data_IF_016681072159
#
_entry.id   IF_016681072159
#
_cell.length_a   1.000
_cell.length_b   1.000
_cell.length_c   1.000
_cell.angle_alpha   90.00
_cell.angle_beta   90.00
_cell.angle_gamma   90.00
#
_symmetry.space_group_name_H-M   'P 1'
#
loop_
_entity.id
_entity.type
_entity.pdbx_description
1 polymer ?
#
# COMPACT_ATOMS: atom_id res chain seq x y z
N UNK A 1 -60.58 -42.03 1.83
CA UNK A 1 -59.50 -42.20 1.91
C UNK A 1 -58.71 -41.25 1.70
N UNK A 2 -58.57 -39.97 2.30
CA UNK A 2 -57.64 -38.88 1.76
C UNK A 2 -56.37 -39.00 1.99
N UNK A 3 -55.37 -38.71 1.49
CA UNK A 3 -53.88 -38.47 1.58
C UNK A 3 -53.54 -37.05 1.13
N UNK A 4 -53.15 -36.64 1.89
CA UNK A 4 -52.68 -35.26 2.42
C UNK A 4 -51.19 -35.55 2.08
N UNK A 5 -50.75 -35.12 0.97
CA UNK A 5 -49.29 -34.75 0.81
C UNK A 5 -49.11 -33.43 1.33
N UNK A 6 -47.65 -33.61 1.96
CA UNK A 6 -47.41 -32.74 2.91
C UNK A 6 -45.84 -32.20 1.70
N UNK A 7 -45.83 -30.47 1.11
CA UNK A 7 -44.97 -30.60 0.29
C UNK A 7 -44.21 -29.19 1.27
N UNK A 8 -43.57 -30.02 2.31
CA UNK A 8 -41.98 -29.53 2.47
C UNK A 8 -40.93 -29.39 1.71
N UNK A 9 -40.53 -28.41 0.97
CA UNK A 9 -39.77 -28.07 -0.08
C UNK A 9 -38.39 -27.71 0.78
N UNK A 10 -37.33 -28.73 1.45
CA UNK A 10 -36.47 -27.76 2.01
C UNK A 10 -35.24 -27.54 0.90
N UNK A 11 -34.65 -26.22 0.66
CA UNK A 11 -33.85 -25.92 0.21
C UNK A 11 -32.44 -26.69 0.44
N UNK A 12 -32.53 -27.56 -0.77
CA UNK A 12 -31.08 -28.26 -0.66
C UNK A 12 -29.75 -26.96 -1.38
N UNK A 13 -29.10 -26.85 -0.43
CA UNK A 13 -28.13 -25.90 -0.63
C UNK A 13 -26.98 -27.16 -1.33
N UNK A 14 -26.49 -26.85 -3.17
CA UNK A 14 -25.56 -28.10 -3.39
C UNK A 14 -24.21 -27.57 -3.50
N UNK A 15 -23.81 -27.62 -1.97
CA UNK A 15 -22.48 -27.28 -2.19
C UNK A 15 -21.47 -28.10 -3.75
N UNK A 16 -20.94 -27.67 -4.57
CA UNK A 16 -20.60 -28.14 -5.56
C UNK A 16 -19.53 -28.72 -5.16
N UNK A 17 -19.17 -30.10 -4.90
CA UNK A 17 -18.45 -30.93 -4.80
C UNK A 17 -17.47 -30.68 -6.15
N UNK A 18 -16.06 -30.53 -6.86
CA UNK A 18 -15.35 -30.28 -8.00
C UNK A 18 -14.89 -31.71 -7.70
N UNK A 19 -15.43 -32.87 -8.44
CA UNK A 19 -14.61 -33.81 -8.86
C UNK A 19 -13.58 -33.88 -9.92
N UNK A 20 -12.44 -33.93 -9.14
CA UNK A 20 -11.01 -34.11 -10.05
C UNK A 20 -11.00 -35.46 -10.53
N UNK A 21 -10.77 -34.75 -12.12
CA UNK A 21 -10.40 -35.70 -12.75
C UNK A 21 -9.49 -35.66 -13.33
N UNK A 22 -8.79 -37.31 -12.52
CA UNK A 22 -7.42 -37.21 -12.89
C UNK A 22 -7.31 -37.55 -14.29
N UNK A 23 -6.76 -36.66 -15.31
CA UNK A 23 -5.90 -37.00 -16.29
C UNK A 23 -4.45 -37.17 -16.05
N UNK A 24 -4.31 -38.74 -16.15
CA UNK A 24 -2.99 -38.94 -16.54
C UNK A 24 -2.56 -38.92 -17.60
N UNK A 25 -1.67 -37.66 -17.97
CA UNK A 25 -1.16 -37.28 -19.51
C UNK A 25 -0.39 -36.15 -19.41
N UNK A 26 1.16 -36.24 -19.34
CA UNK A 26 2.12 -35.31 -19.36
C UNK A 26 1.83 -34.26 -18.36
N UNK A 27 2.61 -34.47 -17.33
CA UNK A 27 3.28 -33.51 -16.44
C UNK A 27 3.63 -32.03 -17.12
N UNK A 28 3.05 -31.11 -17.30
CA UNK A 28 2.72 -29.68 -17.77
C UNK A 28 3.49 -29.53 -16.33
N UNK A 29 4.41 -29.10 -16.02
CA UNK A 29 4.53 -28.08 -14.48
C UNK A 29 2.90 -26.78 -14.85
N UNK A 30 1.86 -27.23 -14.19
CA UNK A 30 0.69 -26.20 -13.78
C UNK A 30 1.42 -25.58 -13.42
N UNK A 31 2.47 -24.37 -13.52
CA UNK A 31 2.75 -22.88 -13.02
C UNK A 31 1.19 -22.64 -13.04
N UNK A 32 0.33 -22.96 -11.84
CA UNK A 32 -0.99 -22.08 -11.59
C UNK A 32 -0.65 -20.58 -12.29
N UNK A 33 -0.95 -19.88 -13.41
CA UNK A 33 -0.60 -18.28 -13.95
C UNK A 33 -1.91 -17.49 -13.04
N UNK A 34 -2.45 -18.08 -11.74
CA UNK A 34 -3.34 -16.82 -11.06
C UNK A 34 -3.27 -17.40 -9.59
N UNK A 35 -1.47 -16.96 -9.13
CA UNK A 35 -1.51 -16.48 -7.64
C UNK A 35 -1.62 -14.85 -7.48
N UNK A 36 -3.38 -14.56 -7.24
CA UNK A 36 -3.12 -13.45 -6.74
C UNK A 36 -2.72 -13.47 -5.19
N UNK A 37 -1.51 -12.93 -4.99
CA UNK A 37 -1.27 -12.71 -3.62
C UNK A 37 -1.65 -11.24 -3.54
N UNK A 38 -2.07 -10.58 -2.77
CA UNK A 38 -2.76 -9.12 -2.04
C UNK A 38 -1.65 -8.49 -1.55
N UNK A 39 -1.08 -8.24 -1.41
CA UNK A 39 0.13 -7.56 -0.94
C UNK A 39 -0.49 -6.39 -0.32
N UNK A 40 -0.52 -6.11 1.12
CA UNK A 40 -0.99 -5.08 1.92
C UNK A 40 0.19 -4.56 2.65
N UNK A 41 0.43 -3.09 1.61
CA UNK A 41 1.60 -2.82 2.96
C UNK A 41 1.10 -1.61 3.76
N UNK A 42 0.81 -2.18 4.99
CA UNK A 42 0.52 -1.67 6.07
C UNK A 42 1.09 -0.58 6.80
N UNK A 43 0.82 1.08 6.79
CA UNK A 43 1.43 1.41 7.72
C UNK A 43 1.10 1.57 9.10
N UNK A 44 1.90 2.59 10.23
CA UNK A 44 1.41 2.73 11.52
C UNK A 44 0.89 4.06 11.37
N UNK A 45 -0.76 3.92 12.13
CA UNK A 45 -1.11 4.94 12.18
C UNK A 45 -0.33 6.19 13.33
N UNK A 46 0.53 5.40 14.41
CA UNK A 46 1.32 6.23 14.87
C UNK A 46 1.83 7.32 15.15
N UNK A 47 1.95 7.62 13.80
CA UNK A 47 2.79 8.97 13.30
C UNK A 47 1.82 9.99 12.83
N UNK A 48 0.40 10.00 12.23
CA UNK A 48 -0.49 10.49 11.91
C UNK A 48 -0.21 12.04 13.04
N UNK A 49 0.02 12.54 12.42
CA UNK A 49 0.50 13.95 13.48
C UNK A 49 -0.34 14.31 14.28
N UNK A 50 -0.16 15.01 15.06
CA UNK A 50 -1.35 15.23 16.55
C UNK A 50 -1.88 16.84 15.87
N UNK A 51 -3.03 16.35 16.12
CA UNK A 51 -3.66 17.48 15.26
C UNK A 51 -3.83 19.28 16.64
N UNK A 52 -2.58 18.83 16.84
CA UNK A 52 -2.30 20.11 17.91
C UNK A 52 -1.73 21.65 16.89
N UNK A 53 -1.09 21.06 15.73
CA UNK A 53 -0.77 21.74 14.55
C UNK A 53 -1.48 21.94 13.71
N UNK A 54 -2.68 21.84 14.17
CA UNK A 54 -3.08 22.17 12.46
C UNK A 54 -2.88 22.00 11.00
N UNK A 55 -1.89 21.32 10.91
CA UNK A 55 -1.34 20.53 9.40
C UNK A 55 -1.00 19.12 9.91
N UNK A 56 -0.89 18.52 8.48
CA UNK A 56 -0.53 17.21 8.86
C UNK A 56 -0.38 16.71 7.37
N UNK A 57 0.25 15.61 7.33
CA UNK A 57 0.68 14.66 5.93
C UNK A 57 -0.88 13.74 5.54
N UNK A 58 -1.16 13.62 4.92
CA UNK A 58 -2.08 12.39 4.27
C UNK A 58 -1.52 11.42 3.18
N UNK A 59 -1.00 10.45 3.79
CA UNK A 59 -0.64 9.29 3.49
C UNK A 59 -1.62 8.07 2.97
N UNK A 60 -0.51 6.82 2.21
CA UNK A 60 -1.64 6.32 1.28
C UNK A 60 -1.90 5.00 3.02
N UNK A 61 -2.97 4.82 3.44
CA UNK A 61 -3.46 3.62 4.34
C UNK A 61 -2.85 2.30 3.91
N UNK A 62 -2.70 2.04 2.56
CA UNK A 62 -2.44 0.53 2.06
C UNK A 62 -1.52 0.72 0.45
N UNK A 63 -0.68 0.14 0.38
CA UNK A 63 -0.69 -0.25 -0.95
C UNK A 63 -0.59 -1.51 -1.96
N UNK A 64 -1.68 -1.52 -2.31
CA UNK A 64 -1.90 -3.23 -2.51
C UNK A 64 -1.54 -3.43 -3.81
N UNK A 65 -0.75 -4.07 -4.28
CA UNK A 65 -0.24 -5.45 -5.62
C UNK A 65 -1.42 -6.10 -5.66
N UNK A 66 -1.82 -6.12 -7.02
CA UNK A 66 -2.59 -7.38 -7.65
C UNK A 66 -1.24 -8.33 -8.31
N UNK A 67 -1.94 -9.14 -8.74
CA UNK A 67 -0.70 -10.59 -9.78
C UNK A 67 -0.22 -9.61 -10.76
N UNK A 68 -0.65 -8.82 -11.04
CA UNK A 68 0.01 -8.05 -12.40
C UNK A 68 1.07 -6.76 -12.07
N UNK A 69 2.27 -7.08 -12.59
CA UNK A 69 3.18 -6.33 -12.08
C UNK A 69 3.19 -4.86 -13.08
N UNK A 70 2.50 -4.95 -14.07
CA UNK A 70 1.95 -3.46 -15.19
C UNK A 70 0.98 -2.43 -14.73
N UNK A 71 0.63 -3.36 -13.46
CA UNK A 71 -0.25 -2.27 -12.28
C UNK A 71 0.13 -1.68 -11.24
N UNK A 72 0.30 -0.17 -11.68
CA UNK A 72 0.62 0.76 -10.25
C UNK A 72 -0.46 0.81 -9.57
N UNK A 73 -0.05 1.54 -8.38
CA UNK A 73 -0.70 1.76 -7.57
C UNK A 73 -0.61 3.05 -6.52
N UNK A 74 -1.22 4.31 -6.60
CA UNK A 74 -1.02 5.36 -5.82
C UNK A 74 -0.65 4.82 -4.39
N UNK A 75 0.83 5.96 -4.52
CA UNK A 75 1.08 6.21 -3.03
C UNK A 75 1.49 7.41 -2.78
N UNK A 76 0.53 8.32 -3.16
CA UNK A 76 0.83 9.75 -2.95
C UNK A 76 0.91 10.38 -1.49
N UNK A 77 1.48 11.62 -1.51
CA UNK A 77 1.26 12.06 0.30
C UNK A 77 1.36 13.56 -0.23
N UNK A 78 0.22 13.76 1.08
CA UNK A 78 -0.30 15.41 0.63
C UNK A 78 0.08 16.17 2.16
N UNK A 79 0.60 17.00 2.18
CA UNK A 79 0.62 18.42 2.78
C UNK A 79 -0.73 18.66 3.32
N UNK A 80 -1.62 18.69 4.45
CA UNK A 80 -3.29 19.35 4.11
C UNK A 80 -3.39 20.00 5.83
N UNK A 81 -4.11 20.54 5.17
CA UNK A 81 -4.66 21.71 6.63
C UNK A 81 -5.51 20.59 7.74
N UNK A 82 -5.69 20.59 8.87
CA UNK A 82 -6.16 19.44 9.68
C UNK A 82 -7.90 20.20 10.36
N UNK A 83 -8.21 21.63 10.03
CA UNK A 83 -9.42 22.13 10.26
C UNK A 83 -10.09 22.10 9.44
N UNK A 84 -11.17 21.47 9.62
CA UNK A 84 -12.49 21.15 8.49
C UNK A 84 -12.94 21.80 7.42
N UNK A 85 -12.40 22.04 6.50
CA UNK A 85 -12.94 22.80 5.33
C UNK A 85 -11.82 23.86 5.10
N UNK A 86 -10.59 23.86 5.51
CA UNK A 86 -9.11 24.35 5.52
C UNK A 86 -8.46 23.99 4.83
N UNK A 87 -7.79 25.15 3.72
CA UNK A 87 -6.59 24.86 2.70
C UNK A 87 -5.39 24.54 3.28
N UNK A 88 -4.29 24.55 2.10
CA UNK A 88 -3.37 24.34 2.91
C UNK A 88 -2.68 26.02 3.15
N UNK A 89 -3.06 26.56 2.43
CA UNK A 89 -2.85 28.20 2.63
C UNK A 89 -3.20 29.01 3.51
N UNK A 90 -4.02 28.67 4.22
CA UNK A 90 -4.95 29.12 5.80
C UNK A 90 -4.19 27.80 6.91
N UNK A 91 -2.94 27.53 6.70
CA UNK A 91 -2.23 26.62 7.51
C UNK A 91 -0.90 27.95 8.28
N UNK A 92 -1.62 28.57 9.67
CA UNK A 92 -0.70 29.44 9.94
C UNK A 92 0.79 28.78 10.98
N UNK A 93 1.19 27.63 11.20
CA UNK A 93 1.54 27.06 12.33
C UNK A 93 2.66 26.23 11.27
N UNK A 94 2.61 26.31 10.35
CA UNK A 94 3.79 25.48 9.43
C UNK A 94 4.68 25.72 9.63
N UNK A 95 6.24 25.69 9.99
CA UNK A 95 7.00 26.15 9.86
C UNK A 95 8.14 26.99 8.60
N UNK A 96 8.76 27.85 8.87
CA UNK A 96 8.95 29.12 7.61
C UNK A 96 9.83 28.18 6.46
N UNK A 97 10.59 26.99 6.95
CA UNK A 97 11.17 26.17 6.34
C UNK A 97 10.52 25.10 5.74
N UNK A 98 9.21 24.63 6.37
CA UNK A 98 8.50 23.79 5.62
C UNK A 98 8.60 23.06 6.70
N UNK A 99 7.90 21.04 6.10
CA UNK A 99 8.09 20.39 6.71
C UNK A 99 8.80 18.68 5.82
N UNK A 100 9.58 18.35 6.56
CA UNK A 100 10.72 17.15 5.76
C UNK A 100 9.85 15.69 5.80
N UNK A 101 9.42 15.24 4.77
CA UNK A 101 8.99 14.24 5.16
C UNK A 101 9.70 12.89 4.73
N UNK A 102 9.65 12.16 5.95
CA UNK A 102 10.78 10.66 5.48
C UNK A 102 9.95 9.04 5.26
N UNK A 103 10.14 8.43 4.29
CA UNK A 103 9.66 6.95 4.43
C UNK A 103 10.74 6.39 4.90
N UNK A 104 10.84 4.84 5.72
CA UNK A 104 11.00 3.50 5.41
C UNK A 104 10.56 2.74 5.77
N UNK A 105 10.93 1.39 4.74
CA UNK A 105 10.43 0.03 4.77
C UNK A 105 11.14 -0.57 5.49
N UNK A 106 10.20 -0.98 6.10
CA UNK A 106 10.44 -2.42 7.48
C UNK A 106 11.76 -3.37 6.80
N UNK A 107 11.26 -3.90 5.32
CA UNK A 107 11.75 -5.03 4.76
C UNK A 107 13.14 -5.11 3.39
N UNK A 108 13.45 -2.94 3.69
CA UNK A 108 14.06 -2.66 2.39
C UNK A 108 12.82 -2.63 0.85
N UNK A 109 12.07 -2.32 0.94
CA UNK A 109 11.04 -2.42 -0.25
C UNK A 109 10.91 -3.73 -0.80
N UNK A 110 10.77 -4.52 -0.45
CA UNK A 110 10.39 -5.87 -0.02
C UNK A 110 9.54 -6.56 0.37
N UNK A 111 8.49 -6.82 -0.05
CA UNK A 111 7.53 -7.85 0.30
C UNK A 111 7.70 -9.30 0.75
N UNK A 112 7.36 -9.84 1.82
CA UNK A 112 7.91 -11.12 2.53
C UNK A 112 6.91 -11.78 2.81
N UNK A 113 6.87 -12.65 2.57
CA UNK A 113 5.88 -13.53 2.98
C UNK A 113 6.78 -14.70 4.23
N UNK A 114 6.58 -15.18 5.53
CA UNK A 114 7.21 -14.47 6.74
C UNK A 114 8.27 -14.08 6.61
N UNK A 115 9.43 -15.07 6.39
CA UNK A 115 10.94 -15.05 6.07
C UNK A 115 11.61 -15.32 4.76
N UNK A 116 10.59 -15.78 4.71
CA UNK A 116 10.42 -16.48 2.76
C UNK A 116 10.32 -15.23 1.71
N UNK A 117 10.55 -16.08 0.02
CA UNK A 117 9.86 -15.15 -1.00
C UNK A 117 9.66 -14.11 -1.31
N UNK A 118 10.79 -13.58 -1.28
CA UNK A 118 11.10 -12.07 -1.04
C UNK A 118 10.10 -11.24 -2.32
N UNK A 119 9.49 -10.38 -2.19
CA UNK A 119 8.88 -9.58 -3.81
C UNK A 119 9.92 -8.21 -3.68
N UNK A 120 10.01 -7.85 -4.71
CA UNK A 120 10.33 -6.61 -4.69
C UNK A 120 9.59 -5.75 -5.25
N UNK A 121 9.57 -4.44 -5.12
CA UNK A 121 8.61 -3.05 -5.52
C UNK A 121 9.18 -1.87 -5.18
N UNK A 122 9.21 -0.92 -5.33
CA UNK A 122 9.54 0.29 -6.03
C UNK A 122 8.48 1.54 -5.62
N UNK A 123 8.95 2.56 -5.29
CA UNK A 123 8.08 3.70 -5.33
C UNK A 123 8.57 4.75 -5.73
N UNK A 124 8.07 5.19 -6.45
CA UNK A 124 8.56 6.63 -7.43
C UNK A 124 7.96 8.19 -7.27
N UNK A 125 8.28 9.10 -6.44
CA UNK A 125 7.74 10.19 -6.56
C UNK A 125 8.17 11.41 -7.33
N UNK A 126 7.17 12.42 -7.59
CA UNK A 126 7.21 13.16 -8.02
C UNK A 126 6.88 14.76 -7.74
N UNK A 127 7.07 15.70 -7.90
CA UNK A 127 7.02 17.04 -7.17
C UNK A 127 7.75 17.99 -7.37
N UNK A 128 7.68 18.87 -6.67
CA UNK A 128 8.54 20.27 -6.78
C UNK A 128 9.03 20.31 -5.52
N UNK A 129 8.78 19.65 -4.27
CA UNK A 129 8.68 19.50 -2.74
C UNK A 129 10.25 17.98 -2.78
N UNK A 130 10.07 17.33 -3.94
CA UNK A 130 10.48 16.06 -3.57
C UNK A 130 12.41 16.10 -3.73
N UNK A 131 12.67 15.73 -3.14
CA UNK A 131 14.48 15.44 -3.10
C UNK A 131 15.07 14.11 -3.76
N UNK A 132 14.00 13.30 -3.00
CA UNK A 132 14.62 11.70 -3.85
C UNK A 132 13.56 10.97 -4.48
N UNK A 133 13.15 10.99 -5.96
CA UNK A 133 12.48 10.25 -6.69
C UNK A 133 12.17 8.91 -6.72
N UNK A 134 13.20 7.82 -6.47
CA UNK A 134 13.31 6.66 -6.46
C UNK A 134 13.14 5.71 -4.56
N UNK A 135 12.21 5.00 -3.96
CA UNK A 135 12.81 4.28 -3.39
C UNK A 135 12.78 3.06 -3.63
N UNK A 136 13.48 1.96 -3.34
CA UNK A 136 13.62 0.87 -4.21
C UNK A 136 14.84 0.07 -2.89
N UNK A 137 15.18 -1.00 -3.19
CA UNK A 137 16.17 -1.83 -2.45
C UNK A 137 17.57 -1.64 -2.10
N UNK A 138 17.34 -0.51 -2.35
CA UNK A 138 18.83 0.38 -2.49
C UNK A 138 18.46 1.38 -1.22
N UNK A 139 17.26 1.79 -0.74
CA UNK A 139 17.09 2.62 0.23
C UNK A 139 16.94 1.48 1.95
N UNK A 140 17.83 1.66 2.63
CA UNK A 140 17.87 0.76 3.78
C UNK A 140 17.64 1.32 4.70
N UNK A 141 17.59 3.00 5.01
CA UNK A 141 17.50 3.70 6.32
C UNK A 141 16.04 4.47 5.86
N UNK A 142 16.09 5.52 6.58
CA UNK A 142 14.89 6.52 7.09
C UNK A 142 15.77 7.59 6.02
N UNK A 143 14.76 7.60 5.08
CA UNK A 143 15.03 8.42 3.76
C UNK A 143 13.81 9.68 3.71
N UNK A 144 14.88 10.95 3.12
CA UNK A 144 13.88 11.98 2.93
C UNK A 144 13.19 12.17 1.84
N UNK A 145 11.79 12.23 1.76
CA UNK A 145 10.95 12.15 0.09
C UNK A 145 11.24 13.57 -0.19
N UNK A 146 11.00 14.57 0.43
CA UNK A 146 10.90 16.12 0.29
C UNK A 146 11.03 16.72 1.09
N UNK A 147 11.07 18.18 1.11
CA UNK A 147 10.33 19.11 2.05
C UNK A 147 9.12 19.43 1.27
N UNK A 148 8.17 19.65 1.92
CA UNK A 148 7.04 20.48 1.72
C UNK A 148 6.40 21.64 2.55
N UNK A 149 5.93 22.16 2.03
CA UNK A 149 5.52 23.58 2.27
C UNK A 149 3.72 24.22 1.49
N UNK A 150 3.90 25.34 1.80
CA UNK A 150 2.30 25.78 1.03
C UNK A 150 2.52 25.35 -0.42
N UNK A 151 3.38 26.11 -1.01
CA UNK A 151 3.43 25.62 -2.46
C UNK A 151 3.57 24.79 -3.17
N UNK A 152 4.56 23.75 -2.26
CA UNK A 152 4.80 22.40 -2.73
C UNK A 152 4.48 21.43 -1.45
N UNK A 153 2.83 21.44 -1.71
CA UNK A 153 2.33 20.47 -0.56
C UNK A 153 2.19 19.41 -1.36
N UNK A 154 2.35 18.96 -2.32
CA UNK A 154 1.98 17.49 -2.86
C UNK A 154 3.33 16.44 -3.25
N UNK A 155 3.56 15.23 -3.22
CA UNK A 155 4.36 14.63 -4.39
C UNK A 155 3.31 13.51 -4.18
N UNK A 156 3.51 13.63 -5.98
CA UNK A 156 2.64 12.41 -6.35
C UNK A 156 3.61 11.10 -6.27
N UNK A 157 3.09 10.24 -5.96
CA UNK A 157 3.45 9.02 -4.97
C UNK A 157 2.75 7.57 -6.81
N UNK A 158 3.88 7.06 -7.20
CA UNK A 158 3.66 5.50 -8.07
C UNK A 158 4.22 4.36 -7.61
N UNK A 159 3.46 3.43 -6.84
CA UNK A 159 4.10 1.94 -6.72
C UNK A 159 4.13 1.37 -7.48
N UNK A 160 5.00 0.51 -7.90
CA UNK A 160 5.19 -0.45 -8.87
C UNK A 160 5.90 -2.05 -8.25
N UNK A 161 5.16 -2.91 -8.47
CA UNK A 161 6.03 -4.19 -7.90
C UNK A 161 7.10 -4.77 -9.38
N UNK A 162 8.00 -4.74 -8.64
CA UNK A 162 9.69 -5.38 -9.90
C UNK A 162 9.70 -6.84 -9.48
N UNK A 163 9.69 -7.20 -8.77
CA UNK A 163 9.02 -9.51 -8.28
C UNK A 163 8.20 -9.66 -8.70
N UNK A 164 8.58 -11.05 -8.37
CA UNK A 164 7.59 -11.61 -9.01
C UNK A 164 7.56 -12.95 -7.37
N UNK A 165 6.42 -13.12 -6.75
CA UNK A 165 6.03 -14.38 -6.12
C UNK A 165 6.36 -15.37 -6.48
N UNK A 166 7.32 -16.47 -5.43
CA UNK A 166 7.30 -18.15 -6.19
C UNK A 166 6.49 -18.96 -5.17
N UNK A 167 5.64 -18.66 -4.24
CA UNK A 167 4.86 -19.01 -3.63
C UNK A 167 3.82 -18.07 -3.47
N UNK A 168 2.40 -19.07 -3.12
CA UNK A 168 1.10 -18.15 -3.07
C UNK A 168 1.30 -17.79 -1.59
N UNK A 169 0.50 -16.70 -1.59
CA UNK A 169 0.13 -16.56 -0.15
C UNK A 169 0.21 -14.75 -0.03
N UNK A 170 -0.35 -14.84 1.18
CA UNK A 170 -0.27 -13.20 1.49
C UNK A 170 1.37 -12.23 1.90
N UNK A 171 2.35 -11.25 0.91
CA UNK A 171 3.46 -10.98 1.17
C UNK A 171 3.38 -9.65 1.75
N UNK A 172 3.76 -9.38 2.51
CA UNK A 172 3.59 -7.75 3.03
C UNK A 172 5.16 -7.42 3.48
N UNK A 173 5.13 -6.15 3.77
CA UNK A 173 5.97 -4.65 4.23
C UNK A 173 5.62 -3.53 4.84
N UNK A 174 6.03 -3.05 5.87
CA UNK A 174 5.40 -2.09 6.56
C UNK A 174 6.40 -0.80 6.42
N UNK A 175 5.61 0.34 5.67
CA UNK A 175 6.05 1.41 5.23
C UNK A 175 5.83 2.26 6.87
N UNK A 176 6.88 3.48 6.97
CA UNK A 176 6.72 4.04 7.89
C UNK A 176 6.95 5.51 7.92
N UNK A 177 6.32 6.48 7.82
CA UNK A 177 6.32 7.46 7.17
C UNK A 177 6.61 8.61 8.65
N UNK A 178 7.59 9.80 8.45
CA UNK A 178 7.93 10.03 9.89
C UNK A 178 8.16 11.49 9.19
N UNK A 179 8.10 12.78 10.23
CA UNK A 179 8.44 14.41 9.54
C UNK A 179 9.07 15.05 10.45
N UNK A 180 10.18 16.37 9.97
CA UNK A 180 10.93 16.69 10.95
C UNK A 180 10.35 17.85 9.87
N UNK A 181 9.94 19.16 11.78
CA UNK A 181 10.28 20.57 11.25
C UNK A 181 11.24 21.00 10.78
N UNK A 182 11.70 22.24 9.71
CA UNK A 182 12.48 22.89 9.21
C UNK A 182 12.48 24.14 9.72
N UNK A 183 13.46 24.27 10.50
CA UNK A 183 13.54 25.96 11.14
C UNK A 183 14.00 26.64 9.59
N UNK A 184 13.02 27.74 9.14
CA UNK A 184 14.15 28.51 7.80
C UNK A 184 15.18 29.31 8.49
N UNK A 185 15.96 29.09 7.13
CA UNK A 185 17.47 29.64 7.53
C UNK A 185 16.99 30.99 7.36
#
# INVERSE_FOLDING_TARGET
MNIKMNRNMGRVLLAGACAAALVVGSAVPAFAADQSGTTNVTYSSSQQVPGTNGWGFEIPTSIPFGADKSVTVDASVNLFNTTPGGSVDQITTLPAGGAKLHLQSANGFTLMKGASDPVNYEIAYTGAGVSKALFDQTVTTKTAIGTFDKTNHTAMGVATRTGDATEGGAHSDTLTFSYEDQTGA
#
